data_IF_788857677919
#
_entry.id   IF_788857677919
#
_cell.length_a   1.000
_cell.length_b   1.000
_cell.length_c   1.000
_cell.angle_alpha   90.00
_cell.angle_beta   90.00
_cell.angle_gamma   90.00
#
_symmetry.space_group_name_H-M   'P 1'
#
loop_
_entity.id
_entity.type
_entity.pdbx_description
1 polymer ?
#
# COMPACT_ATOMS: atom_id res chain seq x y z
N UNK A 1 71.25 -30.07 18.95
CA UNK A 1 71.07 -29.28 18.00
C UNK A 1 69.60 -28.90 17.71
N UNK A 2 69.26 -27.35 18.07
CA UNK A 2 67.64 -27.10 18.24
C UNK A 2 67.07 -26.97 16.75
N UNK A 3 66.33 -28.28 16.57
CA UNK A 3 65.48 -28.57 15.43
C UNK A 3 63.44 -27.98 16.01
N UNK A 4 63.47 -26.49 15.82
CA UNK A 4 61.81 -26.45 16.18
C UNK A 4 61.21 -24.98 15.67
N UNK A 5 62.33 -24.60 15.19
CA UNK A 5 61.74 -23.04 14.48
C UNK A 5 61.47 -22.66 12.83
N UNK A 6 61.75 -23.71 12.48
CA UNK A 6 62.04 -23.57 10.52
C UNK A 6 60.07 -23.92 9.77
N UNK A 7 59.37 -24.52 10.56
CA UNK A 7 57.99 -24.91 9.99
C UNK A 7 56.87 -24.36 10.86
N UNK A 8 56.81 -22.72 11.03
CA UNK A 8 55.71 -22.00 11.51
C UNK A 8 55.59 -20.98 10.33
N UNK A 9 56.77 -20.35 9.75
CA UNK A 9 56.18 -19.35 8.97
C UNK A 9 55.51 -19.72 7.28
N UNK A 10 55.14 -20.35 6.92
CA UNK A 10 54.24 -20.75 5.24
C UNK A 10 53.04 -21.26 5.16
N UNK A 11 52.38 -21.30 6.51
CA UNK A 11 50.77 -21.34 6.83
C UNK A 11 50.20 -20.20 6.96
N UNK A 12 50.74 -19.22 6.76
CA UNK A 12 49.84 -17.76 7.43
C UNK A 12 49.32 -16.79 6.19
N UNK A 13 49.26 -17.66 4.91
CA UNK A 13 48.75 -16.74 3.57
C UNK A 13 48.51 -17.92 2.62
N UNK A 14 47.38 -18.45 2.80
CA UNK A 14 46.30 -18.85 1.40
C UNK A 14 45.06 -19.42 2.16
N UNK A 15 44.20 -18.66 2.29
CA UNK A 15 42.69 -19.18 2.34
C UNK A 15 41.60 -17.67 2.88
N UNK A 16 42.33 -17.06 1.92
CA UNK A 16 41.06 -15.94 2.32
C UNK A 16 40.57 -15.94 0.79
N UNK A 17 39.91 -17.32 0.29
CA UNK A 17 38.74 -17.10 -0.44
C UNK A 17 37.76 -18.53 -0.66
N UNK A 18 36.63 -18.29 0.21
CA UNK A 18 35.74 -18.76 0.25
C UNK A 18 34.74 -18.15 0.85
N UNK A 19 34.13 -17.03 0.48
CA UNK A 19 32.82 -16.20 0.12
C UNK A 19 32.46 -16.50 -0.83
N UNK A 20 31.40 -18.00 -1.18
CA UNK A 20 30.80 -18.64 -1.98
C UNK A 20 29.26 -18.02 -1.69
N UNK A 21 28.82 -16.88 -2.05
CA UNK A 21 27.64 -16.79 -2.20
C UNK A 21 26.50 -17.99 -1.65
N UNK A 22 25.60 -17.25 -0.64
CA UNK A 22 24.52 -17.75 -1.04
C UNK A 22 23.56 -16.48 -1.54
N UNK A 23 23.70 -16.73 -2.42
CA UNK A 23 22.70 -16.63 -3.40
C UNK A 23 21.16 -16.66 -3.07
N UNK A 24 20.61 -15.89 -1.91
CA UNK A 24 19.39 -15.86 -1.12
C UNK A 24 18.31 -15.65 -3.23
N UNK A 25 18.14 -16.80 -3.41
CA UNK A 25 17.34 -16.87 -4.29
C UNK A 25 16.10 -17.11 -3.32
N UNK A 26 15.40 -15.62 -3.42
CA UNK A 26 14.02 -14.85 -3.08
C UNK A 26 13.06 -16.27 -3.54
N UNK A 27 12.34 -17.19 -2.79
CA UNK A 27 11.85 -18.77 -3.24
C UNK A 27 10.42 -17.21 -3.24
N UNK A 28 9.92 -16.92 -3.57
CA UNK A 28 8.29 -16.06 -3.93
C UNK A 28 7.67 -17.25 -3.37
N UNK A 29 7.49 -17.61 -2.25
CA UNK A 29 6.14 -18.45 -1.67
C UNK A 29 5.05 -17.61 -1.98
N UNK A 30 4.28 -17.20 -3.66
CA UNK A 30 3.06 -16.70 -3.39
C UNK A 30 1.89 -17.19 -1.79
N UNK A 31 2.26 -16.74 -0.30
CA UNK A 31 1.55 -16.09 0.31
C UNK A 31 0.17 -15.93 -0.09
N UNK A 32 -0.41 -16.38 -0.60
CA UNK A 32 -2.09 -15.80 -0.46
C UNK A 32 -2.48 -15.48 0.60
N UNK A 33 -1.57 -14.02 1.57
CA UNK A 33 -1.98 -13.45 2.52
C UNK A 33 -3.39 -13.15 2.42
N UNK A 34 -4.88 -13.81 3.55
CA UNK A 34 -5.69 -13.42 3.17
C UNK A 34 -5.78 -12.32 3.76
N UNK A 35 -5.97 -10.88 3.07
CA UNK A 35 -5.92 -9.81 3.59
C UNK A 35 -7.38 -9.75 3.65
N UNK A 36 -7.53 -9.76 5.43
CA UNK A 36 -9.17 -9.11 5.48
C UNK A 36 -9.34 -7.37 5.11
N UNK A 37 -10.20 -7.73 4.51
CA UNK A 37 -10.55 -6.09 3.35
C UNK A 37 -11.16 -5.24 5.51
N UNK A 38 -10.07 -4.20 5.31
CA UNK A 38 -10.79 -3.41 6.55
C UNK A 38 -11.60 -2.78 6.53
N UNK A 39 -13.14 -2.46 6.71
CA UNK A 39 -13.89 -1.60 7.06
C UNK A 39 -13.75 -0.16 8.11
N UNK A 40 -13.20 0.70 6.76
CA UNK A 40 -13.27 1.83 7.36
C UNK A 40 -14.35 2.90 7.37
N UNK A 41 -14.09 3.88 8.00
CA UNK A 41 -15.56 5.27 7.70
C UNK A 41 -14.75 6.37 8.19
N UNK A 42 -15.55 7.20 7.21
CA UNK A 42 -15.21 8.77 7.69
C UNK A 42 -16.30 9.76 7.48
N UNK A 43 -16.23 11.07 7.71
CA UNK A 43 -17.25 11.85 7.77
C UNK A 43 -16.66 13.28 6.68
N UNK A 44 -17.13 13.44 5.46
CA UNK A 44 -16.78 14.42 4.40
C UNK A 44 -17.45 15.31 3.64
N UNK A 45 -17.62 16.67 3.34
CA UNK A 45 -18.02 17.08 2.41
C UNK A 45 -17.77 16.23 1.01
N UNK A 46 -19.05 15.94 0.22
CA UNK A 46 -18.88 15.76 -1.29
C UNK A 46 -17.93 16.82 -2.48
N UNK A 47 -16.81 16.61 -2.77
CA UNK A 47 -16.35 17.67 -3.58
C UNK A 47 -16.64 17.22 -5.17
N UNK A 48 -17.14 16.06 -5.67
CA UNK A 48 -17.18 16.06 -6.89
C UNK A 48 -16.60 14.65 -7.62
N UNK A 49 -16.80 14.23 -8.31
CA UNK A 49 -16.05 13.00 -9.20
C UNK A 49 -15.00 13.40 -10.16
N UNK A 50 -13.79 13.58 -10.04
CA UNK A 50 -12.77 13.89 -11.05
C UNK A 50 -12.17 12.36 -11.80
N UNK A 51 -10.79 12.39 -12.29
CA UNK A 51 -10.28 11.12 -13.43
C UNK A 51 -9.79 10.51 -12.17
N UNK A 52 -9.68 10.69 -11.35
CA UNK A 52 -9.21 9.67 -10.35
C UNK A 52 -10.03 9.04 -9.26
N UNK A 53 -11.32 9.75 -9.04
CA UNK A 53 -12.13 9.20 -8.49
C UNK A 53 -13.15 10.25 -7.72
N UNK A 54 -13.86 9.62 -6.84
CA UNK A 54 -14.65 10.51 -6.14
C UNK A 54 -14.18 10.96 -5.01
N UNK A 55 -14.05 12.80 -4.72
CA UNK A 55 -13.79 13.40 -3.87
C UNK A 55 -14.57 14.00 -2.54
N UNK A 56 -13.84 14.14 -1.44
CA UNK A 56 -14.97 13.84 -0.09
C UNK A 56 -13.39 15.20 0.76
N UNK A 57 -14.30 16.41 0.75
CA UNK A 57 -13.28 17.13 2.20
C UNK A 57 -14.00 16.66 3.14
N UNK A 58 -12.56 16.15 4.06
CA UNK A 58 -12.08 15.81 5.14
C UNK A 58 -11.67 16.89 6.32
N UNK A 59 -12.42 16.94 7.50
CA UNK A 59 -11.80 17.48 8.65
C UNK A 59 -11.06 16.68 9.22
N UNK A 60 -9.85 16.85 10.09
CA UNK A 60 -9.26 15.78 10.69
C UNK A 60 -9.05 16.25 12.08
N UNK A 61 -8.83 15.58 13.34
CA UNK A 61 -8.91 15.98 14.67
C UNK A 61 -8.37 17.34 14.98
N UNK A 62 -7.40 18.13 14.44
CA UNK A 62 -6.61 19.01 14.58
C UNK A 62 -7.31 20.04 13.40
N UNK A 63 -8.37 20.27 13.07
CA UNK A 63 -9.52 21.39 12.14
C UNK A 63 -8.82 21.41 10.90
N UNK A 64 -7.73 20.32 10.47
CA UNK A 64 -7.22 20.84 9.11
C UNK A 64 -7.91 19.95 8.05
N UNK A 65 -8.51 20.89 7.09
CA UNK A 65 -9.08 20.06 5.56
C UNK A 65 -8.15 19.25 4.92
N UNK A 66 -8.06 18.11 4.65
CA UNK A 66 -7.82 17.07 3.94
C UNK A 66 -8.97 16.73 2.54
N UNK A 67 -8.29 16.31 1.20
CA UNK A 67 -9.14 15.69 0.42
C UNK A 67 -9.11 14.63 0.80
N UNK A 68 -10.25 13.09 0.59
CA UNK A 68 -10.19 12.17 0.49
C UNK A 68 -10.76 11.70 -0.73
N UNK A 69 -10.03 10.96 -1.89
CA UNK A 69 -10.53 10.12 -3.05
C UNK A 69 -10.36 8.95 -2.74
N UNK A 70 -11.67 8.70 -3.32
CA UNK A 70 -12.16 6.76 -3.48
C UNK A 70 -12.10 6.41 -5.04
N UNK A 71 -11.32 5.93 -5.35
CA UNK A 71 -11.43 5.17 -7.02
C UNK A 71 -12.07 4.49 -7.31
N UNK A 72 -13.13 3.97 -6.37
CA UNK A 72 -14.04 3.14 -6.67
C UNK A 72 -15.12 3.15 -6.04
N UNK A 73 -17.13 2.92 -6.37
CA UNK A 73 -18.16 3.15 -5.41
C UNK A 73 -18.65 1.50 -5.77
N UNK A 74 -19.11 0.88 -4.85
CA UNK A 74 -20.02 -0.01 -4.84
C UNK A 74 -21.13 0.16 -5.92
N UNK A 75 -21.56 -0.81 -6.82
CA UNK A 75 -22.61 -0.56 -7.96
C UNK A 75 -24.17 -0.46 -6.90
N UNK A 76 -24.44 -1.13 -5.78
CA UNK A 76 -25.67 -0.64 -4.89
C UNK A 76 -25.39 0.80 -4.63
N UNK A 77 -24.21 1.30 -4.37
CA UNK A 77 -24.18 2.67 -3.80
C UNK A 77 -24.52 3.69 -4.96
N UNK A 78 -23.59 3.44 -6.40
CA UNK A 78 -23.76 4.25 -7.40
C UNK A 78 -25.67 4.48 -7.89
N UNK A 79 -26.19 3.35 -7.76
CA UNK A 79 -27.87 3.17 -7.59
C UNK A 79 -28.65 4.03 -7.26
N UNK A 80 -27.89 4.28 -5.91
CA UNK A 80 -28.72 5.17 -4.37
C UNK A 80 -28.41 6.56 -4.46
N UNK A 81 -26.93 6.80 -5.29
CA UNK A 81 -26.10 8.29 -5.17
C UNK A 81 -25.91 7.96 -6.35
N UNK A 82 -26.43 9.29 -7.18
CA UNK A 82 -25.54 9.81 -8.83
C UNK A 82 -24.42 10.91 -8.63
N UNK A 83 -23.10 10.02 -8.05
CA UNK A 83 -22.07 10.42 -7.50
C UNK A 83 -21.16 11.28 -8.75
N UNK A 84 -22.06 11.09 -9.94
CA UNK A 84 -20.99 10.85 -11.47
C UNK A 84 -22.56 12.58 -11.97
N UNK A 85 -23.35 13.28 -10.91
CA UNK A 85 -24.00 14.30 -10.76
C UNK A 85 -22.90 15.88 -10.37
N UNK A 86 -23.12 16.36 -10.40
CA UNK A 86 -22.97 17.74 -9.62
C UNK A 86 -24.18 17.95 -8.44
N UNK A 87 -25.00 17.24 -8.61
CA UNK A 87 -25.91 17.74 -7.65
C UNK A 87 -25.88 17.07 -6.55
N UNK A 88 -25.21 16.64 -5.62
CA UNK A 88 -25.17 15.80 -4.49
C UNK A 88 -23.65 16.65 -3.82
N UNK A 89 -22.61 17.79 -4.48
CA UNK A 89 -21.68 18.88 -4.35
C UNK A 89 -21.76 19.41 -3.09
N UNK A 90 -21.32 19.32 -2.03
CA UNK A 90 -21.30 20.45 -0.88
C UNK A 90 -22.22 19.39 0.02
N UNK A 91 -23.07 18.44 0.04
CA UNK A 91 -23.52 17.61 0.89
C UNK A 91 -22.45 16.81 1.64
N UNK A 92 -22.87 16.57 2.87
CA UNK A 92 -22.04 15.58 3.85
C UNK A 92 -22.75 14.06 3.77
N UNK A 93 -21.79 13.69 4.25
CA UNK A 93 -21.98 11.97 4.01
C UNK A 93 -21.16 11.13 4.99
N UNK A 94 -21.54 10.46 6.05
CA UNK A 94 -21.12 9.33 6.63
C UNK A 94 -20.02 8.70 5.19
N UNK A 95 -19.21 7.93 4.91
CA UNK A 95 -18.66 7.65 3.87
C UNK A 95 -17.82 5.84 5.04
N UNK A 96 -18.65 4.68 4.02
CA UNK A 96 -18.00 3.39 4.02
C UNK A 96 -17.39 2.60 3.27
N UNK A 97 -15.65 2.31 3.47
CA UNK A 97 -15.30 1.97 2.41
C UNK A 97 -14.57 0.99 2.97
N UNK A 98 -13.92 0.29 1.79
CA UNK A 98 -12.76 -0.84 1.77
C UNK A 98 -11.53 0.06 1.11
N UNK A 99 -10.23 -0.76 1.65
CA UNK A 99 -9.00 -0.22 1.01
C UNK A 99 -8.44 -1.56 0.96
N UNK A 100 -8.38 -1.66 -0.84
CA UNK A 100 -7.50 -3.24 -1.20
C UNK A 100 -5.66 -2.54 -1.48
N UNK A 101 -4.85 -2.90 -1.62
CA UNK A 101 -3.81 -2.87 -1.77
C UNK A 101 -3.06 -4.21 -3.26
N UNK A 102 -2.26 -3.57 -3.94
CA UNK A 102 -1.56 -4.39 -4.88
C UNK A 102 -0.30 -4.41 -4.81
N UNK A 103 0.89 -4.89 -5.27
CA UNK A 103 1.95 -5.33 -5.28
C UNK A 103 2.28 -5.45 -6.55
N UNK A 104 2.81 -4.30 -7.34
CA UNK A 104 3.10 -3.92 -8.26
C UNK A 104 4.98 -3.97 -8.43
N UNK A 105 5.22 -4.46 -9.78
CA UNK A 105 6.54 -3.83 -10.18
C UNK A 105 7.00 -2.46 -10.50
N UNK A 106 7.74 -1.64 -10.39
CA UNK A 106 8.43 -0.59 -10.77
C UNK A 106 9.12 -0.80 -11.92
N UNK A 107 9.76 0.28 -12.97
CA UNK A 107 10.48 0.30 -13.81
C UNK A 107 11.95 -0.58 -13.11
N UNK A 108 12.57 -0.42 -12.51
CA UNK A 108 13.25 -0.66 -11.76
C UNK A 108 13.24 -2.19 -11.06
N UNK A 109 12.06 -2.73 -11.33
CA UNK A 109 11.98 -4.58 -10.96
C UNK A 109 11.57 -4.13 -9.24
N UNK A 110 11.33 -3.15 -8.80
CA UNK A 110 11.01 -2.94 -7.34
C UNK A 110 9.81 -2.54 -6.87
N UNK A 111 9.47 -3.60 -5.94
CA UNK A 111 7.77 -3.60 -5.41
C UNK A 111 7.44 -2.28 -4.96
N UNK A 112 6.12 -2.06 -5.31
CA UNK A 112 5.45 -0.90 -4.90
C UNK A 112 4.20 -1.19 -4.67
N UNK A 113 3.96 -0.93 -3.88
CA UNK A 113 2.13 -0.71 -3.29
C UNK A 113 1.26 0.32 -3.83
N UNK A 114 0.00 -0.06 -4.65
CA UNK A 114 -0.66 0.15 -5.16
C UNK A 114 -2.20 0.21 -4.06
N UNK A 115 -2.76 1.54 -3.46
CA UNK A 115 -4.02 1.95 -2.91
C UNK A 115 -4.99 2.17 -3.46
N UNK A 116 -6.33 0.74 -3.43
CA UNK A 116 -7.17 1.51 -4.09
C UNK A 116 -8.36 1.17 -3.15
N UNK A 117 -9.26 2.69 -2.90
CA UNK A 117 -10.59 2.73 -1.76
C UNK A 117 -11.88 2.58 -2.76
N UNK A 118 -12.25 1.19 -2.16
CA UNK A 118 -13.90 1.29 -2.96
C UNK A 118 -15.49 1.56 -2.01
N UNK A 119 -15.89 2.97 -1.81
CA UNK A 119 -17.01 3.58 -1.09
C UNK A 119 -17.71 2.53 -1.17
N UNK A 120 -18.41 1.81 -0.32
CA UNK A 120 -19.48 0.61 0.11
C UNK A 120 -20.38 1.15 0.92
N UNK A 121 -20.98 1.88 1.30
CA UNK A 121 -22.17 2.25 2.00
C UNK A 121 -22.04 4.07 1.98
N UNK A 122 -23.11 5.10 1.96
CA UNK A 122 -22.67 6.34 1.78
C UNK A 122 -24.31 6.57 3.04
N UNK A 123 -23.86 7.11 3.69
CA UNK A 123 -25.23 7.95 4.57
C UNK A 123 -25.15 9.50 4.50
N UNK A 124 -26.35 9.84 4.43
CA UNK A 124 -26.46 11.37 4.23
C UNK A 124 -26.30 12.56 5.74
N UNK A 125 -26.49 13.34 6.04
CA UNK A 125 -26.03 14.16 7.38
C UNK A 125 -26.92 15.24 7.30
#
# INVERSE_FOLDING_TARGET
MKTKHILVLVVLGLSFMGLTSFANYKHHIILNKARINEVNTVQGEYDGHETYGYNFIVVNSDGDERTVTFQNVDEKVSKAFDLDSQALVGKSFKVTYTIDYETVLDENNDEEEIETKTITALKAL
#
